data_IF_789290534035
#
_entry.id   IF_789290534035
#
_cell.length_a   1.000
_cell.length_b   1.000
_cell.length_c   1.000
_cell.angle_alpha   90.00
_cell.angle_beta   90.00
_cell.angle_gamma   90.00
#
_symmetry.space_group_name_H-M   'P 1'
#
loop_
_entity.id
_entity.type
_entity.pdbx_description
1 polymer ?
#
# COMPACT_ATOMS: atom_id res chain seq x y z
N UNK A 1 -30.87 10.37 16.09
CA UNK A 1 -30.74 9.40 14.99
C UNK A 1 -29.46 9.00 14.27
N UNK A 2 -28.85 8.01 14.40
CA UNK A 2 -27.69 7.35 13.36
C UNK A 2 -27.49 7.75 11.93
N UNK A 3 -27.04 8.86 11.51
CA UNK A 3 -26.56 9.19 10.11
C UNK A 3 -25.82 7.94 9.79
N UNK A 4 -26.11 7.83 9.08
CA UNK A 4 -25.97 6.27 7.62
C UNK A 4 -24.93 6.57 7.42
N UNK A 5 -24.85 7.71 6.20
CA UNK A 5 -23.65 8.51 5.76
C UNK A 5 -22.76 8.62 6.32
N UNK A 6 -22.45 8.95 7.47
CA UNK A 6 -21.35 9.31 8.37
C UNK A 6 -21.63 9.06 9.96
N UNK A 7 -21.24 7.70 9.69
CA UNK A 7 -21.60 6.67 11.19
C UNK A 7 -20.49 6.86 11.98
N UNK A 8 -19.41 8.02 11.58
CA UNK A 8 -18.09 8.05 12.63
C UNK A 8 -18.63 9.54 13.03
N UNK A 9 -19.36 10.51 11.94
CA UNK A 9 -20.30 11.93 12.94
C UNK A 9 -21.23 11.54 14.29
N UNK A 10 -21.59 10.39 14.18
CA UNK A 10 -22.49 9.52 15.11
C UNK A 10 -22.38 8.92 15.96
N UNK A 11 -20.67 8.73 16.31
CA UNK A 11 -20.58 7.95 17.38
C UNK A 11 -19.59 8.92 18.37
N UNK A 12 -19.32 10.20 18.04
CA UNK A 12 -18.98 11.58 18.61
C UNK A 12 -17.84 12.12 17.76
N UNK A 13 -18.00 12.36 16.42
CA UNK A 13 -17.28 12.85 15.76
C UNK A 13 -15.84 12.57 15.67
N UNK A 14 -15.47 11.56 15.48
CA UNK A 14 -13.93 11.31 15.24
C UNK A 14 -13.50 10.49 14.02
N UNK A 15 -12.76 10.70 13.24
CA UNK A 15 -12.55 10.29 11.63
C UNK A 15 -12.27 8.85 11.86
N UNK A 16 -12.22 8.10 10.83
CA UNK A 16 -11.99 6.65 10.91
C UNK A 16 -10.66 6.44 11.25
N UNK A 17 -9.84 7.42 10.49
CA UNK A 17 -8.31 7.64 10.74
C UNK A 17 -7.73 7.81 12.04
N UNK A 18 -8.49 8.71 13.06
CA UNK A 18 -8.36 8.89 14.18
C UNK A 18 -8.48 7.50 15.06
N UNK A 19 -9.77 7.12 14.74
CA UNK A 19 -10.41 6.07 15.19
C UNK A 19 -9.32 4.99 15.26
N UNK A 20 -8.71 4.56 14.19
CA UNK A 20 -7.93 3.88 13.58
C UNK A 20 -6.59 3.89 14.26
N UNK A 21 -6.07 5.00 14.18
CA UNK A 21 -4.86 5.30 15.37
C UNK A 21 -5.26 4.97 17.06
N UNK A 22 -6.28 5.51 17.10
CA UNK A 22 -6.31 5.18 18.34
C UNK A 22 -6.83 3.09 19.06
N UNK A 23 -6.99 2.54 17.77
CA UNK A 23 -6.88 1.04 17.76
C UNK A 23 -5.50 0.80 18.08
N UNK A 24 -4.67 0.92 17.17
CA UNK A 24 -2.97 1.04 17.07
C UNK A 24 -2.28 0.86 18.44
N UNK A 25 -2.89 1.99 18.74
CA UNK A 25 -1.62 2.60 20.13
C UNK A 25 -2.24 1.93 21.61
N UNK A 26 -3.55 1.63 21.36
CA UNK A 26 -3.75 0.04 22.23
C UNK A 26 -3.23 -0.98 21.97
N UNK A 27 -3.41 -1.21 20.92
CA UNK A 27 -2.43 -2.94 20.42
C UNK A 27 -1.40 -2.97 20.64
N UNK A 28 -0.70 -1.92 20.44
CA UNK A 28 1.12 -2.00 20.64
C UNK A 28 1.04 -2.64 22.19
N UNK A 29 0.88 -1.94 23.18
CA UNK A 29 1.05 -2.48 24.78
C UNK A 29 0.76 -3.82 25.13
N UNK A 30 0.14 -3.93 24.19
CA UNK A 30 -1.14 -5.42 24.63
C UNK A 30 0.03 -6.54 24.01
N UNK A 31 0.68 -6.50 23.19
CA UNK A 31 2.10 -7.01 22.00
C UNK A 31 1.39 -7.39 21.13
N UNK A 32 2.18 -7.72 19.99
CA UNK A 32 1.99 -7.65 18.31
C UNK A 32 2.39 -9.09 17.84
N UNK A 33 0.86 -9.69 18.45
CA UNK A 33 1.31 -10.95 18.16
C UNK A 33 0.52 -11.12 15.98
N UNK A 34 1.06 -12.28 16.00
CA UNK A 34 0.37 -12.53 14.50
C UNK A 34 -0.98 -12.56 13.95
N UNK A 35 -1.99 -12.73 15.32
CA UNK A 35 -3.34 -12.37 15.17
C UNK A 35 -3.40 -10.99 15.21
N UNK A 36 -2.91 -10.26 16.00
CA UNK A 36 -3.14 -8.33 16.41
C UNK A 36 -2.47 -8.12 14.99
N UNK A 37 -1.21 -7.85 14.46
CA UNK A 37 -1.13 -7.59 13.26
C UNK A 37 -1.84 -7.69 11.68
N UNK A 38 -2.33 -8.88 12.15
CA UNK A 38 -3.32 -9.14 10.67
C UNK A 38 -4.72 -8.29 11.14
N UNK A 39 -5.39 -8.77 12.02
CA UNK A 39 -6.08 -7.95 12.41
C UNK A 39 -5.81 -6.25 12.17
N UNK A 40 -4.97 -5.67 12.04
CA UNK A 40 -4.49 -3.96 12.27
C UNK A 40 -4.33 -3.85 10.58
N UNK A 41 -3.39 -4.90 9.61
CA UNK A 41 -4.06 -5.03 8.58
C UNK A 41 -5.11 -4.49 7.59
N UNK A 42 -6.26 -5.88 8.32
CA UNK A 42 -7.25 -6.18 7.88
C UNK A 42 -7.91 -4.81 8.09
N UNK A 43 -7.83 -3.86 8.91
CA UNK A 43 -8.53 -2.64 9.28
C UNK A 43 -8.39 -1.46 8.20
N UNK A 44 -6.94 -1.60 8.03
CA UNK A 44 -6.71 -0.90 6.80
C UNK A 44 -7.00 -0.80 5.67
N UNK A 45 -7.06 -2.24 5.03
CA UNK A 45 -7.45 -2.18 3.96
C UNK A 45 -8.40 -3.42 3.52
N UNK A 46 -9.71 -2.56 4.73
CA UNK A 46 -10.69 -3.06 4.46
C UNK A 46 -12.09 -1.77 5.41
N UNK A 47 -11.93 -0.29 4.23
CA UNK A 47 -12.89 1.03 4.79
C UNK A 47 -13.99 0.59 3.85
N UNK A 48 -14.88 -0.22 4.32
CA UNK A 48 -16.26 -0.22 4.03
C UNK A 48 -17.18 1.11 4.89
N UNK A 49 -17.03 1.47 5.69
CA UNK A 49 -17.45 2.63 6.43
C UNK A 49 -17.44 3.77 6.37
N UNK A 50 -16.34 4.21 5.80
CA UNK A 50 -16.65 6.18 5.65
C UNK A 50 -15.72 6.26 3.99
N UNK A 51 -16.77 6.57 3.15
CA UNK A 51 -15.95 6.41 1.74
C UNK A 51 -15.39 8.01 1.32
N UNK A 52 -14.73 9.01 2.44
CA UNK A 52 -14.02 9.97 2.45
C UNK A 52 -12.75 9.66 3.29
N UNK A 53 -12.50 8.60 3.80
CA UNK A 53 -11.16 7.98 3.90
C UNK A 53 -9.91 7.23 3.33
N UNK A 54 -8.98 7.47 2.51
CA UNK A 54 -8.25 6.94 1.91
C UNK A 54 -7.10 5.85 2.59
N UNK A 55 -7.27 4.86 2.18
CA UNK A 55 -6.59 3.52 2.21
C UNK A 55 -4.97 3.84 2.63
N UNK A 56 -4.69 4.81 1.88
CA UNK A 56 -2.92 5.59 2.23
C UNK A 56 -3.06 5.81 2.95
N UNK A 57 -3.62 6.78 3.78
CA UNK A 57 -3.79 7.55 5.29
C UNK A 57 -3.71 6.54 6.11
N UNK A 58 -4.53 5.56 6.38
CA UNK A 58 -4.45 4.30 7.27
C UNK A 58 -3.04 3.47 7.16
N UNK A 59 -2.43 2.87 6.22
CA UNK A 59 -1.37 2.58 5.78
C UNK A 59 -0.33 4.02 6.50
N UNK A 60 0.01 5.00 6.09
CA UNK A 60 0.50 6.12 7.02
C UNK A 60 0.48 5.83 8.13
N UNK A 61 -0.48 5.62 9.17
CA UNK A 61 -0.65 5.52 10.80
C UNK A 61 -0.35 3.89 11.38
N UNK A 62 -0.40 3.12 10.64
CA UNK A 62 0.39 1.63 10.75
C UNK A 62 1.45 1.72 10.31
N UNK A 63 1.91 2.29 9.53
CA UNK A 63 3.61 2.24 8.96
C UNK A 63 4.05 3.52 10.22
N UNK A 64 3.70 4.34 10.93
CA UNK A 64 4.13 5.54 11.65
C UNK A 64 4.25 4.78 13.58
N UNK A 65 3.53 3.71 13.72
CA UNK A 65 3.02 3.48 14.81
C UNK A 65 4.46 2.37 15.25
N UNK A 66 4.92 1.86 13.84
CA UNK A 66 5.97 0.93 14.47
C UNK A 66 6.98 1.07 13.91
N UNK A 67 8.00 1.42 15.37
CA UNK A 67 9.15 2.14 15.60
C UNK A 67 10.50 1.29 15.06
N UNK A 68 9.73 -0.03 15.12
CA UNK A 68 11.24 -0.91 15.07
C UNK A 68 11.22 -1.80 13.77
N UNK A 69 12.28 -2.06 13.43
CA UNK A 69 12.32 -2.41 11.96
C UNK A 69 11.89 -4.14 12.08
N UNK A 70 11.66 -5.06 13.17
CA UNK A 70 10.93 -6.18 12.94
C UNK A 70 9.80 -5.95 12.68
N UNK A 71 9.16 -5.28 13.30
CA UNK A 71 8.14 -5.02 13.71
C UNK A 71 7.41 -4.69 12.24
N UNK A 72 8.03 -4.00 11.45
CA UNK A 72 7.68 -3.85 10.08
C UNK A 72 7.55 -4.95 9.10
N UNK A 73 9.23 -5.87 9.24
CA UNK A 73 9.43 -6.93 8.91
C UNK A 73 8.18 -7.78 9.04
N UNK A 74 7.58 -7.84 9.87
CA UNK A 74 6.69 -8.97 10.40
C UNK A 74 4.91 -8.58 9.80
N UNK A 75 4.59 -7.21 9.65
CA UNK A 75 3.46 -6.89 8.87
C UNK A 75 3.83 -7.14 7.64
N UNK A 76 5.14 -6.98 6.74
CA UNK A 76 5.05 -7.29 5.62
C UNK A 76 5.18 -9.17 5.36
N UNK A 77 5.52 -9.45 6.03
CA UNK A 77 5.62 -11.36 6.46
C UNK A 77 3.96 -11.59 6.15
N UNK A 78 2.99 -10.85 7.33
CA UNK A 78 1.77 -11.80 7.33
C UNK A 78 1.02 -10.92 6.15
N UNK A 79 0.81 -9.81 5.67
CA UNK A 79 0.59 -9.31 4.67
C UNK A 79 0.66 -9.69 3.24
N UNK A 80 1.75 -10.73 3.31
CA UNK A 80 2.24 -11.37 2.14
C UNK A 80 1.89 -12.82 2.38
N UNK A 81 1.29 -13.19 3.49
CA UNK A 81 0.40 -14.57 3.48
C UNK A 81 -0.97 -14.16 3.27
N UNK A 82 -1.42 -12.95 3.71
CA UNK A 82 -2.55 -12.90 3.21
C UNK A 82 -2.72 -12.85 2.00
N UNK A 83 -1.98 -11.73 1.37
CA UNK A 83 -2.20 -11.32 -0.03
C UNK A 83 -2.06 -12.77 -1.16
N UNK A 84 -1.31 -13.82 -0.67
CA UNK A 84 -1.15 -15.14 -1.29
C UNK A 84 -2.58 -15.76 -1.05
N UNK A 85 -3.15 -15.87 0.51
CA UNK A 85 -4.74 -16.46 0.08
C UNK A 85 -5.76 -15.58 -0.38
N UNK A 86 -5.23 -14.51 -0.60
CA UNK A 86 -6.20 -13.61 -1.69
C UNK A 86 -6.08 -14.19 -3.34
N UNK A 87 -4.76 -13.91 -3.58
CA UNK A 87 -4.53 -15.02 -5.08
C UNK A 87 -4.85 -16.62 -4.91
N UNK A 88 -4.74 -16.86 -4.20
CA UNK A 88 -5.18 -18.57 -4.51
C UNK A 88 -6.88 -18.65 -4.33
N UNK A 89 -7.61 -17.82 -3.80
CA UNK A 89 -9.05 -17.63 -4.33
C UNK A 89 -8.91 -17.09 -5.37
N UNK A 90 -8.58 -15.95 -6.08
CA UNK A 90 -8.82 -15.26 -7.40
C UNK A 90 -8.59 -16.70 -8.10
N UNK A 91 -7.65 -17.30 -8.03
CA UNK A 91 -7.31 -18.57 -9.50
C UNK A 91 -8.19 -19.47 -9.24
N UNK A 92 -9.35 -19.41 -8.71
CA UNK A 92 -10.68 -20.49 -8.53
C UNK A 92 -11.39 -19.92 -9.77
N UNK A 93 -11.30 -18.68 -10.71
CA UNK A 93 -12.29 -18.15 -11.54
C UNK A 93 -11.50 -18.25 -12.89
N UNK A 94 -12.13 -18.48 -13.61
CA UNK A 94 -11.49 -19.03 -14.99
C UNK A 94 -11.35 -17.64 -15.70
N UNK A 95 -12.03 -16.34 -15.15
CA UNK A 95 -11.48 -15.50 -16.60
C UNK A 95 -11.50 -14.33 -15.17
N UNK A 96 -11.02 -13.26 -15.35
CA UNK A 96 -10.98 -12.09 -14.75
C UNK A 96 -12.11 -10.93 -14.52
N UNK A 97 -13.38 -11.05 -15.69
CA UNK A 97 -14.80 -10.96 -15.37
C UNK A 97 -15.54 -11.67 -14.49
N UNK A 98 -15.03 -12.90 -14.31
CA UNK A 98 -15.57 -13.28 -13.39
C UNK A 98 -15.42 -13.20 -11.57
N UNK A 99 -13.93 -12.56 -11.58
CA UNK A 99 -13.24 -12.01 -10.44
C UNK A 99 -14.59 -11.06 -9.29
N UNK A 100 -14.55 -11.36 -7.97
CA UNK A 100 -15.15 -10.47 -7.05
C UNK A 100 -14.38 -9.55 -7.15
N UNK A 101 -15.57 -8.26 -7.01
CA UNK A 101 -15.18 -6.96 -7.19
C UNK A 101 -13.90 -6.90 -5.64
N UNK A 102 -14.65 -7.11 -4.92
CA UNK A 102 -14.43 -7.34 -3.18
C UNK A 102 -12.99 -7.93 -2.45
N UNK A 103 -12.85 -9.24 -3.71
CA UNK A 103 -11.40 -10.06 -3.57
C UNK A 103 -10.61 -9.61 -4.63
N UNK A 104 -10.53 -8.75 -5.57
CA UNK A 104 -9.23 -7.57 -6.38
C UNK A 104 -9.37 -6.72 -5.68
N UNK A 105 -10.32 -5.33 -4.99
CA UNK A 105 -10.40 -4.62 -4.22
C UNK A 105 -8.57 -5.58 -3.34
N UNK A 106 -9.24 -6.13 -2.17
CA UNK A 106 -8.64 -6.50 -1.09
C UNK A 106 -7.29 -7.11 -1.77
N UNK A 107 -6.95 -7.59 -2.75
CA UNK A 107 -5.73 -8.44 -3.61
C UNK A 107 -5.13 -6.81 -3.94
N UNK A 108 -4.96 -5.64 -4.03
CA UNK A 108 -4.83 -4.34 -4.73
C UNK A 108 -4.41 -3.82 -3.31
N UNK A 109 -4.91 -3.27 -2.48
CA UNK A 109 -5.02 -2.89 -0.88
C UNK A 109 -3.51 -3.98 -0.14
N UNK A 110 -3.59 -5.06 -0.23
CA UNK A 110 -2.25 -5.67 0.30
C UNK A 110 -1.17 -5.57 -0.32
N UNK A 111 -1.41 -5.33 -1.85
CA UNK A 111 -0.41 -5.13 -2.93
C UNK A 111 0.53 -3.66 -2.26
N UNK A 112 -0.17 -2.81 -2.21
CA UNK A 112 0.00 -1.15 -1.96
C UNK A 112 0.79 -0.89 -0.90
N UNK A 113 -0.29 -1.87 0.54
CA UNK A 113 0.16 -1.99 1.98
C UNK A 113 1.81 -2.08 2.01
N UNK A 114 1.90 -3.81 1.05
CA UNK A 114 3.24 -3.99 1.21
C UNK A 114 4.35 -3.25 0.70
N UNK A 115 4.37 -2.86 -0.80
CA UNK A 115 5.15 -1.65 -1.35
C UNK A 115 5.44 -0.92 -0.39
N UNK A 116 4.39 -0.17 -0.05
CA UNK A 116 4.40 0.89 1.03
C UNK A 116 5.40 0.90 2.14
N UNK A 117 5.20 -0.73 2.97
CA UNK A 117 5.79 -0.88 4.28
C UNK A 117 7.24 -1.30 3.94
N UNK A 118 7.95 -1.71 2.43
CA UNK A 118 9.05 -1.92 1.85
C UNK A 118 9.72 -0.60 1.75
N UNK A 119 9.45 0.65 1.20
CA UNK A 119 9.93 1.78 1.27
C UNK A 119 10.65 2.15 2.28
N UNK A 120 10.35 1.83 3.56
CA UNK A 120 11.55 2.03 4.95
C UNK A 120 12.07 1.07 5.03
N UNK A 121 13.08 0.65 3.79
CA UNK A 121 13.95 -0.78 3.84
C UNK A 121 14.65 -0.65 2.39
N UNK A 122 14.36 0.48 1.39
CA UNK A 122 14.89 0.49 0.13
C UNK A 122 14.17 -0.18 -0.63
N UNK A 123 13.87 0.48 -1.81
CA UNK A 123 12.89 -0.38 -3.37
C UNK A 123 14.23 -0.69 -4.19
N UNK A 124 14.23 -1.95 -4.58
CA UNK A 124 14.75 -2.47 -5.49
C UNK A 124 14.03 -3.19 -6.83
N UNK A 125 14.89 -3.88 -7.26
CA UNK A 125 14.15 -4.32 -8.84
C UNK A 125 13.28 -5.79 -8.28
N UNK A 126 13.71 -5.97 -7.23
CA UNK A 126 12.56 -7.59 -6.66
C UNK A 126 11.83 -6.89 -6.51
N UNK A 127 11.27 -5.69 -5.49
CA UNK A 127 10.44 -5.43 -4.83
C UNK A 127 9.51 -4.62 -5.57
N UNK A 128 9.98 -4.50 -6.77
CA UNK A 128 9.26 -3.60 -7.88
C UNK A 128 8.94 -5.11 -8.74
N UNK A 129 9.56 -6.73 -9.01
CA UNK A 129 9.26 -7.39 -9.61
C UNK A 129 7.96 -7.91 -9.20
N UNK A 130 7.85 -8.34 -7.49
CA UNK A 130 6.92 -8.66 -6.81
C UNK A 130 5.73 -7.92 -6.57
N UNK A 131 5.68 -6.51 -6.75
CA UNK A 131 4.61 -5.45 -6.43
C UNK A 131 4.18 -6.00 -7.87
N UNK A 132 4.34 -5.61 -8.90
CA UNK A 132 3.91 -6.18 -10.55
C UNK A 132 3.34 -7.86 -10.54
N UNK A 133 3.79 -8.64 -10.05
CA UNK A 133 3.30 -10.41 -10.20
C UNK A 133 1.81 -9.97 -9.59
N UNK A 134 1.43 -9.33 -8.52
CA UNK A 134 0.25 -9.43 -7.93
C UNK A 134 -0.48 -7.93 -8.42
N UNK A 135 -0.71 -7.01 -8.95
CA UNK A 135 -0.74 -6.06 -9.27
C UNK A 135 -1.97 -6.27 -10.54
N UNK A 136 -3.19 -5.98 -10.16
CA UNK A 136 -4.29 -5.88 -10.46
C UNK A 136 -4.48 -4.82 -12.07
N UNK A 137 -3.48 -3.85 -12.26
CA UNK A 137 -3.72 -2.79 -13.50
C UNK A 137 -2.99 -3.33 -14.21
N UNK A 138 -3.56 -3.26 -15.86
CA UNK A 138 -2.91 -4.06 -16.94
C UNK A 138 -2.04 -2.96 -17.86
N UNK A 139 -2.31 -1.42 -16.65
CA UNK A 139 -1.56 -0.73 -17.95
C UNK A 139 0.07 -0.27 -17.20
N UNK A 140 1.32 -0.81 -17.26
CA UNK A 140 2.10 -0.57 -16.29
C UNK A 140 3.04 0.60 -16.74
N UNK A 141 2.28 1.45 -17.14
CA UNK A 141 2.69 2.54 -16.61
C UNK A 141 1.82 3.07 -15.72
N UNK A 142 0.33 3.18 -15.62
CA UNK A 142 0.04 3.45 -14.54
C UNK A 142 0.32 2.75 -12.46
N UNK A 143 0.84 1.47 -13.30
CA UNK A 143 1.78 0.60 -12.27
C UNK A 143 2.69 1.35 -11.87
N UNK A 144 3.88 1.79 -12.89
CA UNK A 144 5.23 2.44 -12.44
C UNK A 144 4.52 3.38 -11.64
N UNK A 145 3.62 4.83 -12.26
CA UNK A 145 3.32 5.97 -11.64
C UNK A 145 2.33 5.64 -10.35
N UNK A 146 1.75 4.42 -9.81
CA UNK A 146 1.27 4.21 -8.66
C UNK A 146 2.51 4.20 -7.74
N UNK A 147 3.80 3.30 -7.83
CA UNK A 147 4.68 3.23 -7.39
C UNK A 147 5.70 3.96 -6.87
N UNK A 148 5.53 4.94 -8.42
CA UNK A 148 6.55 5.93 -8.04
C UNK A 148 5.78 6.87 -6.79
N UNK A 149 4.37 7.26 -6.72
CA UNK A 149 3.74 7.99 -5.93
C UNK A 149 3.43 7.76 -4.53
N UNK A 150 4.13 6.70 -4.41
CA UNK A 150 4.15 5.63 -3.12
C UNK A 150 5.09 6.05 -2.62
N UNK A 151 6.29 6.40 -3.58
CA UNK A 151 7.79 6.49 -3.48
C UNK A 151 7.82 7.93 -2.75
N UNK A 152 7.25 8.82 -3.52
CA UNK A 152 7.05 10.29 -3.44
C UNK A 152 6.61 10.97 -1.81
N UNK A 153 5.65 10.10 -1.64
CA UNK A 153 4.59 9.98 -0.04
C UNK A 153 5.79 9.31 1.09
N UNK A 154 5.90 8.27 0.72
CA UNK A 154 6.72 6.84 2.24
C UNK A 154 8.20 6.89 1.80
N UNK A 155 9.29 7.05 0.30
CA UNK A 155 10.68 6.45 0.68
C UNK A 155 11.28 7.53 0.49
N UNK A 156 12.62 7.16 -0.23
CA UNK A 156 13.56 8.39 -0.34
C UNK A 156 13.68 8.79 -1.99
N UNK A 157 14.17 9.71 -2.71
CA UNK A 157 14.82 10.09 -4.30
C UNK A 157 15.09 9.15 -4.86
N UNK A 158 16.55 8.50 -3.87
CA UNK A 158 16.98 7.53 -4.81
C UNK A 158 16.07 6.31 -5.10
N UNK A 159 15.36 5.53 -4.20
CA UNK A 159 14.25 4.49 -4.45
C UNK A 159 13.33 5.16 -5.48
N UNK A 160 12.92 6.19 -5.68
CA UNK A 160 12.39 6.73 -6.92
C UNK A 160 12.89 6.37 -8.18
N UNK A 161 14.41 7.31 -8.29
CA UNK A 161 14.76 7.34 -9.82
C UNK A 161 15.11 5.71 -9.89
N UNK A 162 15.73 4.49 -9.13
CA UNK A 162 15.69 3.32 -9.41
C UNK A 162 14.60 2.42 -9.65
N UNK A 163 13.49 3.20 -9.27
CA UNK A 163 12.40 2.46 -9.74
C UNK A 163 11.51 3.00 -11.27
N UNK A 164 12.41 4.11 -11.56
CA UNK A 164 11.77 4.71 -12.59
C UNK A 164 13.00 4.24 -13.62
N UNK A 165 14.29 4.41 -13.36
CA UNK A 165 15.14 3.58 -14.30
C UNK A 165 14.61 2.37 -14.63
N UNK A 166 14.31 1.19 -13.74
CA UNK A 166 14.33 -0.07 -14.02
C UNK A 166 12.90 -0.50 -14.57
N UNK A 167 11.99 0.80 -14.94
CA UNK A 167 10.51 0.64 -15.52
C UNK A 167 10.96 1.03 -16.43
N UNK A 168 11.40 2.37 -17.12
CA UNK A 168 11.37 3.37 -17.96
C UNK A 168 12.80 2.12 -18.77
N UNK A 169 13.27 2.09 -18.30
CA UNK A 169 15.00 1.67 -19.25
C UNK A 169 15.21 -0.03 -19.36
N UNK A 170 14.71 -1.21 -18.34
CA UNK A 170 15.24 -2.16 -18.21
C UNK A 170 13.61 -2.96 -18.84
N UNK A 171 12.67 -2.60 -18.15
CA UNK A 171 10.97 -3.02 -18.64
C UNK A 171 10.26 -2.70 -20.02
N UNK A 172 10.81 -0.83 -20.84
CA UNK A 172 10.64 -0.38 -21.46
C UNK A 172 9.16 0.06 -21.22
N UNK A 173 8.85 0.33 -20.44
CA UNK A 173 7.81 1.11 -20.23
C UNK A 173 7.81 2.78 -20.65
N UNK A 174 6.93 3.52 -20.98
CA UNK A 174 7.11 4.58 -21.46
C UNK A 174 6.23 5.86 -20.82
N UNK A 175 7.21 6.46 -19.78
CA UNK A 175 6.69 7.62 -18.29
C UNK A 175 5.74 8.72 -19.38
N UNK A 176 4.80 8.78 -18.95
CA UNK A 176 4.18 10.13 -19.05
C UNK A 176 5.14 11.56 -18.68
N UNK A 177 4.91 12.57 -19.10
CA UNK A 177 5.66 13.43 -19.59
C UNK A 177 6.22 14.68 -18.09
N UNK A 178 5.42 14.52 -17.00
CA UNK A 178 5.73 14.86 -16.11
C UNK A 178 6.39 13.91 -14.90
N UNK A 179 6.45 12.45 -15.20
CA UNK A 179 7.65 11.73 -14.50
C UNK A 179 8.96 11.99 -14.97
N UNK A 180 9.24 11.82 -16.35
CA UNK A 180 9.97 12.55 -16.99
C UNK A 180 11.14 13.27 -16.69
N UNK A 181 9.96 14.89 -16.48
CA UNK A 181 10.45 15.97 -15.79
C UNK A 181 10.80 15.91 -14.68
N UNK A 182 10.32 15.21 -13.74
CA UNK A 182 10.32 15.32 -12.24
C UNK A 182 12.18 14.46 -12.09
N UNK A 183 11.73 12.89 -13.17
CA UNK A 183 13.59 12.28 -12.93
C UNK A 183 14.42 12.89 -13.94
N UNK A 184 14.42 14.14 -14.46
CA UNK A 184 15.72 14.80 -14.76
C UNK A 184 16.20 16.10 -13.43
N UNK A 185 14.80 16.29 -12.82
CA UNK A 185 15.16 17.46 -11.56
C UNK A 185 16.36 16.30 -10.26
N UNK A 186 15.31 15.12 -10.15
CA UNK A 186 16.16 14.10 -8.95
C UNK A 186 17.26 13.97 -9.52
N UNK A 187 17.98 13.77 -10.81
CA UNK A 187 18.96 12.82 -11.57
C UNK A 187 20.24 14.13 -11.41
N UNK A 188 19.57 15.32 -11.29
CA UNK A 188 20.36 16.75 -11.45
C UNK A 188 21.25 16.75 -9.52
N UNK A 189 20.04 16.60 -9.31
CA UNK A 189 19.88 17.20 -7.93
C UNK A 189 21.06 15.77 -6.51
N UNK A 190 20.96 14.90 -7.48
CA UNK A 190 21.73 13.45 -6.56
C UNK A 190 23.13 13.46 -7.21
N UNK A 191 23.23 14.14 -8.25
CA UNK A 191 24.33 14.47 -8.88
C UNK A 191 25.48 15.26 -8.61
N UNK A 192 24.93 16.32 -8.45
CA UNK A 192 25.20 17.61 -8.34
C UNK A 192 25.73 18.00 -6.60
#
# INVERSE_FOLDING_TARGET
MFDTDDPFGSVGYISQVDLYNCIIERMIPLGLDDKAIKLMIQLACNIDLDSMTLHIELYDRLLANYELEEQRKDVIRIAKIMRENVSDKLKKYKSKYQRPYELVSVMREYNDLIFIFLTAFGIGKKEVDDYLKYDQEKDEEVSMYKMLDYIDIFGADEDWVDVYEYMAVAKKVTPRKKLQEKYKELKKEING
#
